data_IF_318452144582
#
_entry.id   IF_318452144582
#
_cell.length_a   1.000
_cell.length_b   1.000
_cell.length_c   1.000
_cell.angle_alpha   90.00
_cell.angle_beta   90.00
_cell.angle_gamma   90.00
#
_symmetry.space_group_name_H-M   'P 1'
#
loop_
_entity.id
_entity.type
_entity.pdbx_description
1 polymer ?
#
# COMPACT_ATOMS: atom_id res chain seq x y z
N UNK A 1 1.45 -2.18 17.02
CA UNK A 1 2.17 -3.12 16.67
C UNK A 1 3.47 -2.88 15.33
N UNK A 2 4.63 -3.51 15.30
CA UNK A 2 4.97 -3.43 14.51
C UNK A 2 4.89 -4.65 13.43
N UNK A 3 4.76 -4.51 12.22
CA UNK A 3 4.62 -5.69 11.11
C UNK A 3 5.20 -5.31 9.94
N UNK A 4 6.52 -5.96 9.91
CA UNK A 4 7.65 -5.67 9.23
C UNK A 4 7.28 -6.16 7.68
N UNK A 5 6.32 -6.50 7.48
CA UNK A 5 5.50 -6.97 5.73
C UNK A 5 4.27 -6.43 5.45
N UNK A 6 3.58 -5.14 6.70
CA UNK A 6 2.83 -4.60 5.83
C UNK A 6 2.31 -3.35 4.80
N UNK A 7 3.66 -3.25 4.52
CA UNK A 7 3.62 -2.33 3.24
C UNK A 7 3.82 -3.21 2.34
N UNK A 8 3.86 -4.56 1.77
CA UNK A 8 4.81 -5.13 0.83
C UNK A 8 3.43 -5.72 0.23
N UNK A 9 2.25 -6.47 1.13
CA UNK A 9 1.46 -6.74 0.61
C UNK A 9 0.15 -5.87 0.63
N UNK A 10 0.14 -5.10 0.75
CA UNK A 10 -0.96 -4.40 0.46
C UNK A 10 -1.44 -4.14 -1.00
N UNK A 11 -2.44 -4.07 -1.70
CA UNK A 11 -3.04 -3.71 -2.82
C UNK A 11 -3.04 -2.26 -2.54
N UNK A 12 -2.86 -2.12 -3.75
CA UNK A 12 -2.97 0.18 -3.69
C UNK A 12 -4.44 0.40 -3.94
N UNK A 13 -4.89 1.12 -3.64
CA UNK A 13 -6.39 1.56 -3.83
C UNK A 13 -5.79 2.92 -5.09
N UNK A 14 -4.81 3.11 -5.09
CA UNK A 14 -4.55 4.47 -6.75
C UNK A 14 -3.56 3.74 -7.77
N UNK A 15 -3.65 3.81 -8.65
CA UNK A 15 -2.95 3.55 -9.56
C UNK A 15 -1.73 4.75 -9.61
N UNK A 16 -0.20 3.57 -9.22
CA UNK A 16 0.78 4.76 -8.86
C UNK A 16 1.73 4.27 -10.19
N UNK A 17 2.53 5.16 -10.49
CA UNK A 17 3.84 4.67 -11.78
C UNK A 17 4.78 5.26 -10.96
N UNK A 18 6.21 4.16 -11.00
CA UNK A 18 7.37 5.37 -10.84
C UNK A 18 8.44 5.13 -12.07
N UNK A 19 9.19 6.06 -12.15
CA UNK A 19 10.10 5.75 -13.05
C UNK A 19 11.06 4.41 -13.33
N UNK A 20 10.76 3.89 -14.67
CA UNK A 20 12.02 2.43 -14.53
C UNK A 20 13.36 2.48 -13.55
N UNK A 21 13.46 1.59 -12.98
CA UNK A 21 15.04 2.05 -12.28
C UNK A 21 16.21 1.63 -13.19
N UNK A 22 17.41 1.94 -12.91
CA UNK A 22 18.54 2.22 -13.40
C UNK A 22 18.75 0.04 -13.30
N UNK A 23 19.05 -0.22 -14.78
CA UNK A 23 19.41 -1.44 -15.18
C UNK A 23 18.39 -2.42 -15.62
N UNK A 24 17.25 -1.92 -15.65
CA UNK A 24 15.86 -2.51 -16.11
C UNK A 24 15.81 -1.19 -18.21
N UNK A 25 15.87 -2.27 -19.29
CA UNK A 25 16.40 -1.58 -20.47
C UNK A 25 14.70 -1.64 -20.74
N UNK A 26 13.88 -0.86 -21.07
CA UNK A 26 12.54 -0.93 -21.74
C UNK A 26 13.11 0.40 -22.85
N UNK A 27 12.74 0.57 -23.96
CA UNK A 27 13.30 1.44 -25.11
C UNK A 27 12.01 2.14 -24.93
N UNK A 28 10.89 1.50 -24.89
CA UNK A 28 9.57 2.42 -24.55
C UNK A 28 9.02 3.00 -23.63
N UNK A 29 8.79 2.12 -22.58
CA UNK A 29 8.50 2.93 -21.22
C UNK A 29 9.21 3.44 -20.79
N UNK A 30 9.14 4.46 -20.09
CA UNK A 30 10.02 5.20 -19.09
C UNK A 30 9.01 4.85 -17.46
N UNK A 31 8.14 4.43 -17.46
CA UNK A 31 7.19 4.04 -16.11
C UNK A 31 7.07 2.67 -15.98
N UNK A 32 6.66 2.05 -14.76
CA UNK A 32 6.25 0.76 -14.90
C UNK A 32 4.91 1.28 -13.61
N UNK A 33 3.76 0.77 -13.63
CA UNK A 33 2.71 0.67 -12.41
C UNK A 33 2.73 -0.49 -11.46
N UNK A 34 2.88 0.43 -9.88
CA UNK A 34 2.93 -0.59 -9.15
C UNK A 34 1.52 -1.77 -8.93
N UNK A 35 1.64 -3.16 -8.35
CA UNK A 35 1.35 -3.89 -8.34
C UNK A 35 0.57 -3.74 -6.62
N UNK A 36 1.30 -3.30 -6.12
CA UNK A 36 1.51 -3.70 -4.93
C UNK A 36 2.42 -2.21 -4.09
N UNK A 37 2.04 -1.99 -2.73
CA UNK A 37 2.99 -0.65 -2.37
C UNK A 37 4.48 -1.39 -2.28
N UNK A 38 5.04 -0.11 -1.96
CA UNK A 38 6.55 -0.72 -1.67
C UNK A 38 7.09 0.18 -0.45
N UNK A 39 8.26 0.47 0.40
CA UNK A 39 8.52 0.95 1.15
C UNK A 39 8.82 1.93 1.01
N UNK A 40 8.41 3.35 2.04
CA UNK A 40 8.28 4.70 1.62
C UNK A 40 7.51 5.23 0.99
N UNK A 41 6.85 4.80 0.78
CA UNK A 41 5.42 5.03 -0.23
C UNK A 41 4.03 5.65 0.54
N UNK A 42 4.08 7.14 0.20
CA UNK A 42 3.11 7.75 1.32
C UNK A 42 1.73 7.28 1.19
N UNK A 43 1.26 6.68 0.17
CA UNK A 43 -0.35 6.09 0.32
C UNK A 43 0.15 4.72 0.91
N UNK A 44 1.06 3.93 1.42
CA UNK A 44 1.25 2.77 1.74
C UNK A 44 0.91 2.71 3.28
N UNK A 45 0.37 4.02 4.37
CA UNK A 45 -0.05 4.10 5.54
C UNK A 45 -1.34 4.20 5.43
N UNK A 46 -1.85 4.81 4.48
CA UNK A 46 -3.53 4.88 4.36
C UNK A 46 -3.79 3.75 3.99
N UNK A 47 -3.43 2.94 3.07
CA UNK A 47 -4.32 1.68 2.31
C UNK A 47 -4.23 0.83 3.52
N UNK A 48 -3.09 0.56 3.86
CA UNK A 48 -2.94 -0.14 5.55
C UNK A 48 -3.72 0.23 6.34
N UNK A 49 -3.94 0.92 6.76
CA UNK A 49 -5.31 1.64 7.67
C UNK A 49 -6.74 1.37 7.44
N UNK A 50 -6.94 0.87 6.03
CA UNK A 50 -7.94 0.61 5.40
C UNK A 50 -8.42 -0.66 5.55
N UNK A 51 -7.13 -1.48 5.18
CA UNK A 51 -6.98 -3.10 5.16
C UNK A 51 -7.40 -3.61 6.48
N UNK A 52 -6.60 -2.63 7.34
CA UNK A 52 -6.64 -3.50 8.85
C UNK A 52 -8.24 -3.29 9.51
N UNK A 53 -8.62 -1.78 8.88
CA UNK A 53 -10.02 -2.07 9.17
C UNK A 53 -11.09 -2.70 8.72
N UNK A 54 -10.75 -3.13 7.56
CA UNK A 54 -11.94 -3.88 6.76
C UNK A 54 -11.07 -5.75 7.55
N UNK A 55 -10.37 -6.02 7.48
CA UNK A 55 -9.87 -6.83 8.57
C UNK A 55 -10.70 -7.21 9.90
N UNK A 56 -10.40 -5.78 10.88
CA UNK A 56 -10.70 -5.71 12.27
C UNK A 56 -12.58 -5.60 12.17
N UNK A 57 -13.18 -5.11 11.67
CA UNK A 57 -14.80 -5.06 11.35
C UNK A 57 -15.03 -6.90 10.85
N UNK A 58 -14.24 -7.51 9.93
CA UNK A 58 -14.75 -8.68 9.87
C UNK A 58 -14.87 -9.51 10.56
N UNK A 59 -13.85 -9.21 11.73
CA UNK A 59 -13.80 -10.05 12.87
C UNK A 59 -14.44 -9.76 14.19
N UNK A 60 -15.53 -8.55 13.92
CA UNK A 60 -16.82 -8.39 14.67
C UNK A 60 -16.00 -6.67 15.59
N UNK A 61 -15.07 -6.44 15.59
CA UNK A 61 -14.36 -5.61 16.00
C UNK A 61 -14.68 -4.20 15.63
N UNK A 62 -15.57 -3.58 16.08
CA UNK A 62 -16.34 -2.02 15.77
C UNK A 62 -14.67 -0.84 16.30
N UNK A 63 -14.62 0.08 15.46
CA UNK A 63 -14.11 1.28 15.91
C UNK A 63 -14.95 2.22 16.66
N UNK A 64 -13.99 2.44 18.09
CA UNK A 64 -14.47 3.17 18.86
C UNK A 64 -14.80 4.66 18.27
N UNK A 65 -16.16 5.27 18.74
CA UNK A 65 -16.37 6.36 18.48
C UNK A 65 -15.13 7.66 18.80
N UNK A 66 -14.02 7.34 19.41
CA UNK A 66 -13.24 8.66 20.34
C UNK A 66 -11.70 8.54 19.43
N UNK A 67 -11.88 7.67 18.81
CA UNK A 67 -10.51 7.73 18.31
C UNK A 67 -10.23 8.79 16.87
N UNK A 68 -9.76 9.43 16.82
CA UNK A 68 -8.80 10.99 15.95
C UNK A 68 -8.69 10.02 14.90
#
# INVERSE_FOLDING_TARGET
>A
MDVVTAFLNLNLNEEIYMELPTGVDDENNKYCRLRKSIYGLKQASRAWYGMLDDTLQSFGLNRLKNEP
#
